data_IF_866382195675
#
_entry.id   IF_866382195675
#
_cell.length_a   1.000
_cell.length_b   1.000
_cell.length_c   1.000
_cell.angle_alpha   90.00
_cell.angle_beta   90.00
_cell.angle_gamma   90.00
#
_symmetry.space_group_name_H-M   'P 1'
#
loop_
_entity.id
_entity.type
_entity.pdbx_description
1 polymer ?
#
# COMPACT_ATOMS: atom_id res chain seq x y z
N UNK A 1 0.29 -3.04 4.91
CA UNK A 1 1.08 -1.49 4.84
C UNK A 1 0.62 -0.73 3.91
N UNK A 2 0.71 0.30 4.47
CA UNK A 2 0.50 1.72 4.28
C UNK A 2 1.49 2.31 2.49
N UNK A 3 1.20 2.83 1.61
CA UNK A 3 1.70 2.99 0.57
C UNK A 3 3.12 3.81 0.70
N UNK A 4 3.00 4.69 1.26
CA UNK A 4 4.13 5.77 1.70
C UNK A 4 5.38 4.99 2.53
N UNK A 5 4.69 4.04 3.21
CA UNK A 5 5.77 3.16 4.59
C UNK A 5 6.45 2.12 3.34
N UNK A 6 5.75 1.42 2.09
CA UNK A 6 6.54 0.80 0.91
C UNK A 6 7.00 1.24 -0.15
N UNK A 7 7.06 2.70 -0.08
CA UNK A 7 7.59 3.70 -1.12
C UNK A 7 9.32 4.16 -0.19
N UNK A 8 9.50 4.25 0.77
CA UNK A 8 10.54 4.50 1.94
C UNK A 8 11.22 3.47 1.88
N UNK A 9 10.36 2.19 2.55
CA UNK A 9 11.29 0.54 1.78
C UNK A 9 11.79 0.35 0.37
N UNK A 10 10.97 0.13 -0.68
CA UNK A 10 11.81 0.14 -1.95
C UNK A 10 12.65 1.00 -2.42
N UNK A 11 13.20 2.83 -2.11
CA UNK A 11 13.70 3.71 -1.73
C UNK A 11 15.10 3.44 -0.92
N UNK A 12 15.15 2.33 -0.05
CA UNK A 12 15.91 2.01 0.78
C UNK A 12 15.98 3.62 1.77
N UNK A 13 15.41 3.67 2.34
CA UNK A 13 14.63 4.82 3.38
C UNK A 13 15.30 4.11 4.47
N UNK A 14 16.87 4.71 5.37
CA UNK A 14 17.39 4.16 6.61
C UNK A 14 16.31 4.10 7.38
N UNK A 15 15.76 4.65 8.49
CA UNK A 15 14.70 4.55 9.17
C UNK A 15 13.70 3.60 8.94
N UNK A 16 12.96 3.78 7.67
CA UNK A 16 12.02 2.90 6.78
C UNK A 16 12.20 1.30 7.02
N UNK A 17 13.76 0.92 6.33
CA UNK A 17 14.93 -0.24 6.66
C UNK A 17 14.71 -0.82 8.19
N UNK A 18 15.27 0.31 9.05
CA UNK A 18 15.75 -0.36 10.25
C UNK A 18 14.33 -0.58 11.16
N UNK A 19 13.11 -0.02 11.13
CA UNK A 19 11.81 -0.13 11.55
C UNK A 19 11.39 -1.68 11.03
N UNK A 20 11.72 -1.90 9.75
CA UNK A 20 10.70 -3.36 9.27
C UNK A 20 11.93 -4.08 8.92
N UNK A 21 13.18 -4.32 9.77
CA UNK A 21 14.07 -5.12 9.77
C UNK A 21 13.87 -5.35 11.58
N UNK A 22 13.17 -4.83 12.43
CA UNK A 22 12.91 -4.66 13.56
C UNK A 22 11.48 -5.91 14.18
N UNK A 23 10.67 -5.84 12.74
CA UNK A 23 9.53 -6.59 12.96
C UNK A 23 10.01 -8.06 13.28
N UNK A 24 9.16 -8.87 13.80
CA UNK A 24 8.85 -10.83 13.89
C UNK A 24 9.15 -11.35 12.62
N UNK A 25 10.14 -12.06 12.24
CA UNK A 25 10.01 -13.08 11.15
C UNK A 25 9.29 -13.73 11.21
N UNK A 26 7.96 -14.13 12.05
CA UNK A 26 7.10 -14.73 11.45
C UNK A 26 5.62 -14.24 11.69
N UNK A 27 5.64 -13.39 10.47
CA UNK A 27 4.14 -12.25 10.11
C UNK A 27 4.76 -12.55 8.68
N UNK A 28 3.71 -12.68 8.56
CA UNK A 28 3.55 -12.97 6.40
C UNK A 28 2.87 -11.59 6.62
N UNK A 29 3.70 -10.94 5.84
CA UNK A 29 3.49 -9.26 5.49
C UNK A 29 2.70 -9.60 4.11
N UNK A 30 1.61 -8.85 4.40
CA UNK A 30 -0.06 -8.47 3.76
C UNK A 30 0.30 -7.19 3.28
N UNK A 31 -0.15 -7.16 2.02
CA UNK A 31 -0.07 -5.57 1.76
C UNK A 31 -1.90 -5.40 1.10
N UNK A 32 -2.33 -4.63 0.89
CA UNK A 32 -3.59 -3.95 0.13
C UNK A 32 -3.41 -4.11 -1.19
N UNK A 33 -4.24 -4.53 -1.90
CA UNK A 33 -4.35 -4.57 -3.10
C UNK A 33 -3.95 -3.17 -4.21
N UNK A 34 -4.92 -2.46 -3.19
CA UNK A 34 -4.72 -0.78 -3.32
C UNK A 34 -3.71 -0.11 -3.51
N UNK A 35 -2.71 -0.70 -2.07
CA UNK A 35 -1.80 -0.17 -2.37
C UNK A 35 -0.48 -0.68 -3.29
N UNK A 36 -0.73 -1.78 -3.75
CA UNK A 36 0.02 -2.70 -4.56
C UNK A 36 -0.30 -1.53 -6.44
N UNK A 37 -1.74 -1.33 -6.49
CA UNK A 37 -2.04 -0.03 -7.75
C UNK A 37 -1.39 0.70 -7.64
N UNK A 38 -0.85 1.81 -6.40
CA UNK A 38 -0.61 3.07 -6.14
C UNK A 38 0.92 3.15 -6.91
N UNK A 39 1.71 1.45 -5.86
CA UNK A 39 3.33 1.22 -6.23
C UNK A 39 3.63 1.10 -7.89
N UNK A 40 2.64 0.14 -8.25
CA UNK A 40 2.42 0.29 -10.31
C UNK A 40 2.07 1.71 -11.15
N UNK A 41 1.33 2.37 -10.27
CA UNK A 41 0.76 3.81 -11.56
C UNK A 41 2.64 4.95 -11.12
N UNK A 42 3.31 4.43 -9.99
CA UNK A 42 3.84 5.21 -10.06
C UNK A 42 5.88 4.68 -10.77
N UNK A 43 5.66 3.45 -10.98
CA UNK A 43 6.53 2.73 -11.91
C UNK A 43 6.24 4.11 -13.68
N UNK A 44 7.54 4.18 -13.74
CA UNK A 44 7.76 4.90 -14.91
C UNK A 44 7.72 4.41 -16.54
N UNK A 45 8.28 2.97 -16.40
CA UNK A 45 8.11 2.12 -17.48
C UNK A 45 7.78 0.88 -17.56
N UNK A 46 8.04 -0.48 -18.06
CA UNK A 46 8.29 -1.74 -17.70
C UNK A 46 8.91 -2.77 -16.98
N UNK A 47 10.29 -2.01 -17.00
CA UNK A 47 11.33 -2.22 -16.05
C UNK A 47 11.00 -2.18 -14.85
N UNK A 48 10.83 -1.12 -14.22
CA UNK A 48 10.56 -0.48 -13.26
C UNK A 48 9.43 -1.45 -12.46
N UNK A 49 8.62 -1.74 -13.18
CA UNK A 49 7.29 -2.37 -12.99
C UNK A 49 7.38 -4.11 -12.67
N UNK A 50 8.55 -5.05 -13.48
CA UNK A 50 9.13 -6.10 -13.33
C UNK A 50 9.75 -6.04 -11.92
N UNK A 51 10.77 -5.11 -11.73
CA UNK A 51 11.40 -5.08 -10.57
C UNK A 51 10.16 -5.02 -9.05
N UNK A 52 9.39 -4.06 -9.42
CA UNK A 52 8.76 -3.86 -8.38
C UNK A 52 7.98 -5.37 -8.01
N UNK A 53 7.49 -5.62 -8.64
CA UNK A 53 6.68 -7.61 -8.88
C UNK A 53 7.75 -8.69 -8.17
N UNK A 54 9.14 -8.16 -8.57
CA UNK A 54 9.76 -9.15 -8.07
C UNK A 54 10.54 -8.96 -6.75
N UNK A 55 10.22 -7.45 -6.44
CA UNK A 55 10.70 -7.08 -4.80
C UNK A 55 9.48 -7.55 -3.90
N UNK A 56 8.26 -7.33 -4.50
CA UNK A 56 7.11 -7.88 -3.75
C UNK A 56 6.81 -9.12 -3.97
N UNK A 57 7.48 -9.65 -4.47
CA UNK A 57 6.64 -11.60 -4.45
C UNK A 57 6.45 -12.23 -3.34
N UNK A 58 6.62 -12.26 -2.29
CA UNK A 58 6.71 -12.71 -1.23
C UNK A 58 5.86 -11.96 -0.08
N UNK A 59 5.36 -10.95 -0.74
CA UNK A 59 4.31 -10.16 0.20
C UNK A 59 2.87 -10.86 -0.21
N UNK A 60 1.57 -11.05 0.60
CA UNK A 60 0.07 -11.37 0.16
C UNK A 60 -0.09 -10.30 -0.29
N UNK A 61 -1.47 -10.74 -1.06
CA UNK A 61 -2.45 -9.40 -1.42
C UNK A 61 -3.88 -9.47 -0.63
N UNK A 62 -4.23 -8.77 -0.17
CA UNK A 62 -5.39 -8.92 0.70
C UNK A 62 -6.45 -7.52 -0.28
N UNK A 63 -7.61 -8.15 0.03
CA UNK A 63 -8.94 -7.30 -0.83
C UNK A 63 -9.50 -7.24 -0.01
N UNK A 64 -9.91 -5.96 0.45
CA UNK A 64 -11.63 -5.68 1.02
C UNK A 64 -12.53 -6.56 0.65
N UNK A 65 -13.37 -6.72 1.62
CA UNK A 65 -14.80 -7.32 1.12
C UNK A 65 -15.95 -6.32 1.04
N UNK A 66 -16.83 -6.90 0.10
CA UNK A 66 -17.84 -5.78 -0.16
C UNK A 66 -18.18 -4.77 0.54
N UNK A 67 -18.41 -5.36 2.17
CA UNK A 67 -19.23 -4.45 3.20
C UNK A 67 -17.61 -3.58 3.19
N UNK A 68 -16.87 -3.48 3.51
CA UNK A 68 -15.47 -2.86 3.73
C UNK A 68 -15.45 -2.06 2.51
N UNK A 69 -15.76 -1.71 1.44
CA UNK A 69 -16.08 -1.06 0.17
C UNK A 69 -16.53 0.23 0.60
N UNK A 70 -18.01 -0.66 0.85
CA UNK A 70 -19.12 0.36 1.03
C UNK A 70 -18.72 1.07 2.54
N UNK A 71 -17.91 0.65 3.33
CA UNK A 71 -17.90 1.89 4.26
C UNK A 71 -16.30 3.02 3.82
N UNK A 72 -15.74 1.87 3.08
CA UNK A 72 -14.92 3.01 2.60
C UNK A 72 -15.36 3.99 1.72
N UNK A 73 -16.93 4.03 1.01
CA UNK A 73 -17.43 4.88 -0.15
C UNK A 73 -17.87 5.67 1.31
N UNK A 74 -18.81 5.15 2.39
CA UNK A 74 -19.09 6.53 3.66
C UNK A 74 -17.80 7.54 3.72
N UNK A 75 -16.55 6.73 4.32
CA UNK A 75 -15.89 7.67 4.45
C UNK A 75 -15.54 8.70 3.76
N UNK A 76 -15.29 8.37 2.47
CA UNK A 76 -14.66 9.35 1.36
C UNK A 76 -16.10 10.28 1.03
N UNK A 77 -16.83 10.10 1.23
CA UNK A 77 -18.20 10.95 1.02
C UNK A 77 -17.75 12.45 1.95
N UNK A 78 -17.40 11.96 3.59
CA UNK A 78 -17.40 12.58 4.18
C UNK A 78 -16.06 13.03 4.36
N UNK A 79 -14.93 12.55 4.36
CA UNK A 79 -14.30 13.54 4.28
C UNK A 79 -13.24 14.09 2.80
N UNK A 80 -13.90 13.48 1.76
CA UNK A 80 -13.23 14.03 0.35
C UNK A 80 -13.14 15.66 0.35
N UNK A 81 -14.28 16.20 0.73
CA UNK A 81 -14.54 17.84 0.45
C UNK A 81 -13.59 18.68 1.58
N UNK A 82 -13.94 18.14 2.96
CA UNK A 82 -13.32 18.64 4.51
C UNK A 82 -11.93 18.44 4.00
N UNK A 83 -11.26 17.49 4.15
CA UNK A 83 -9.99 17.00 4.08
C UNK A 83 -9.22 16.36 2.80
N UNK A 84 -9.56 16.71 1.83
CA UNK A 84 -8.82 16.40 0.61
C UNK A 84 -8.48 14.98 0.58
N UNK A 85 -9.34 13.71 1.28
CA UNK A 85 -8.54 12.62 1.27
C UNK A 85 -8.79 11.65 -0.19
N UNK A 86 -8.02 11.22 -0.28
CA UNK A 86 -7.40 10.63 -1.37
C UNK A 86 -8.44 9.25 -1.55
N UNK A 87 -8.43 9.03 -2.80
CA UNK A 87 -9.64 7.91 -2.99
C UNK A 87 -9.24 6.48 -2.84
N UNK A 88 -7.55 6.06 -2.78
CA UNK A 88 -7.46 4.97 -2.56
C UNK A 88 -6.91 4.81 -0.41
N UNK A 89 -6.30 6.18 -0.54
CA UNK A 89 -6.39 6.03 1.14
C UNK A 89 -7.64 5.69 1.80
N UNK A 90 -8.58 5.97 1.15
CA UNK A 90 -9.79 5.07 1.93
C UNK A 90 -10.39 4.21 1.91
N UNK A 91 -9.89 3.27 1.01
CA UNK A 91 -9.58 1.71 0.88
C UNK A 91 -8.26 0.94 1.30
N UNK A 92 -7.30 1.89 1.95
CA UNK A 92 -6.27 1.33 2.71
C UNK A 92 -6.13 1.42 3.98
N UNK A 93 -7.05 2.58 4.40
CA UNK A 93 -7.44 2.66 6.11
C UNK A 93 -8.26 2.02 6.63
#
# INVERSE_FOLDING_TARGET
MDSDVMIDLLRQYPPAVQWFGALPDNEALMLPGYVMMELIQGCKNKVELTNLRYALADYGIVWLSPDQCDAALTVFSEYRLSHNAGLLDTLIG
#
